data_IF_253039473414
#
_entry.id   IF_253039473414
#
_cell.length_a   1.000
_cell.length_b   1.000
_cell.length_c   1.000
_cell.angle_alpha   90.00
_cell.angle_beta   90.00
_cell.angle_gamma   90.00
#
_symmetry.space_group_name_H-M   'P 1'
#
loop_
_entity.id
_entity.type
_entity.pdbx_description
1 polymer ?
#
# COMPACT_ATOMS: atom_id res chain seq x y z
N UNK A 1 12.10 -8.07 8.98
CA UNK A 1 11.70 -6.52 7.85
C UNK A 1 11.09 -6.29 9.07
N UNK A 2 9.77 -4.98 8.65
CA UNK A 2 8.99 -4.37 9.46
C UNK A 2 7.16 -5.02 9.04
N UNK A 3 6.68 -6.25 9.61
CA UNK A 3 5.88 -6.95 9.19
C UNK A 3 4.50 -6.16 9.44
N UNK A 4 3.69 -5.83 8.86
CA UNK A 4 2.35 -5.42 8.35
C UNK A 4 1.33 -6.91 9.08
N UNK A 5 0.51 -6.45 10.09
CA UNK A 5 -0.38 -7.50 10.36
C UNK A 5 -1.89 -7.32 9.68
N UNK A 6 -2.40 -8.11 9.03
CA UNK A 6 -3.26 -8.21 8.61
C UNK A 6 -4.47 -7.76 9.23
N UNK A 7 -5.17 -6.90 9.65
CA UNK A 7 -6.73 -7.12 10.50
C UNK A 7 -7.90 -7.87 10.15
N UNK A 8 -7.39 -8.92 9.01
CA UNK A 8 -8.62 -9.79 8.38
C UNK A 8 -8.04 -11.22 9.22
N UNK A 9 -6.81 -11.28 9.25
CA UNK A 9 -6.44 -13.11 9.61
C UNK A 9 -5.56 -12.60 10.84
N UNK A 10 -4.89 -11.22 11.29
CA UNK A 10 -4.14 -11.45 12.65
C UNK A 10 -2.76 -11.80 12.47
N UNK A 11 -2.31 -12.25 11.17
CA UNK A 11 -1.06 -12.58 10.81
C UNK A 11 -0.19 -11.46 9.93
N UNK A 12 1.04 -11.46 10.01
CA UNK A 12 1.80 -10.82 9.01
C UNK A 12 1.64 -10.63 7.65
N UNK A 13 1.24 -10.03 6.88
CA UNK A 13 1.23 -10.38 5.38
C UNK A 13 2.86 -10.58 5.16
N UNK A 14 3.24 -11.68 3.81
CA UNK A 14 3.84 -12.21 3.27
C UNK A 14 4.27 -10.30 2.05
N UNK A 15 6.10 -10.42 2.01
CA UNK A 15 6.42 -9.62 0.59
C UNK A 15 5.71 -9.69 -0.35
N UNK A 16 5.37 -9.31 -1.49
CA UNK A 16 4.99 -9.47 -2.52
C UNK A 16 5.83 -9.31 -3.72
N UNK A 17 6.08 -10.03 -4.71
CA UNK A 17 6.70 -9.70 -5.89
C UNK A 17 6.15 -10.31 -7.35
N UNK A 18 6.44 -9.45 -8.37
CA UNK A 18 6.05 -9.75 -9.22
C UNK A 18 7.26 -10.00 -10.54
N UNK A 19 7.22 -11.21 -10.94
CA UNK A 19 8.47 -11.41 -11.83
C UNK A 19 8.12 -12.61 -13.14
N UNK A 20 7.73 -11.72 -14.39
CA UNK A 20 7.44 -12.17 -15.08
C UNK A 20 5.25 -12.34 -14.87
N UNK A 21 5.19 -13.20 -15.31
CA UNK A 21 3.75 -13.66 -14.90
C UNK A 21 3.51 -14.84 -13.82
N UNK A 22 4.48 -14.36 -12.64
CA UNK A 22 4.29 -14.87 -11.72
C UNK A 22 4.63 -14.07 -10.44
N UNK A 23 3.70 -14.40 -9.32
CA UNK A 23 3.44 -13.77 -8.06
C UNK A 23 4.41 -14.50 -7.31
N UNK A 24 5.47 -14.07 -6.35
CA UNK A 24 6.43 -14.80 -5.53
C UNK A 24 5.90 -13.98 -3.96
N UNK A 25 5.21 -14.81 -3.36
CA UNK A 25 5.35 -14.48 -1.78
C UNK A 25 6.86 -14.48 -0.91
N UNK A 26 6.86 -14.02 -0.10
CA UNK A 26 8.02 -14.29 0.58
C UNK A 26 8.13 -14.30 2.27
N UNK A 27 7.74 -15.16 2.90
CA UNK A 27 7.49 -14.56 4.40
C UNK A 27 8.99 -14.67 5.14
N UNK A 28 9.49 -13.37 5.49
CA UNK A 28 10.81 -13.18 6.09
C UNK A 28 10.76 -12.65 7.45
N UNK A 29 11.69 -12.89 8.58
CA UNK A 29 11.20 -12.76 10.01
C UNK A 29 11.15 -11.03 10.08
N UNK A 30 9.88 -10.97 10.97
CA UNK A 30 9.79 -9.61 11.44
C UNK A 30 10.37 -9.16 12.79
N UNK A 31 11.17 -8.02 12.65
CA UNK A 31 11.98 -7.61 13.99
C UNK A 31 10.69 -6.79 14.38
N UNK A 32 9.80 -5.87 13.71
CA UNK A 32 8.78 -5.30 14.50
C UNK A 32 7.42 -5.78 13.90
N UNK A 33 6.41 -5.63 14.56
CA UNK A 33 5.31 -6.07 14.02
C UNK A 33 4.52 -5.08 14.24
N UNK A 34 3.23 -4.49 13.30
CA UNK A 34 3.19 -2.89 12.88
C UNK A 34 1.08 -3.80 12.75
N UNK A 35 0.41 -2.78 12.77
CA UNK A 35 -0.58 -2.72 12.71
C UNK A 35 -1.35 -1.77 12.22
N UNK A 36 -1.02 -0.33 11.95
CA UNK A 36 -0.94 0.86 11.26
C UNK A 36 -0.34 1.51 10.23
N UNK A 37 -1.11 2.24 9.08
CA UNK A 37 0.40 2.55 8.45
C UNK A 37 0.81 3.71 8.35
N UNK A 38 0.73 4.82 9.21
CA UNK A 38 1.82 5.57 10.04
C UNK A 38 2.92 4.92 11.30
N UNK A 39 2.76 4.04 11.62
CA UNK A 39 3.24 3.24 12.67
C UNK A 39 4.49 2.45 11.59
N UNK A 40 4.01 1.86 10.83
CA UNK A 40 4.86 1.12 9.50
C UNK A 40 5.45 2.17 9.36
N UNK A 41 5.61 3.55 8.49
CA UNK A 41 6.09 4.74 8.03
C UNK A 41 7.10 5.14 8.97
N UNK A 42 7.09 5.35 10.07
CA UNK A 42 7.47 6.05 10.81
C UNK A 42 8.66 5.05 11.59
N UNK A 43 8.51 3.65 11.37
CA UNK A 43 9.49 2.55 11.87
C UNK A 43 10.47 2.69 10.61
N UNK A 44 10.16 2.62 9.50
CA UNK A 44 10.71 2.71 8.05
C UNK A 44 11.77 3.88 8.48
N UNK A 45 11.04 4.76 8.65
CA UNK A 45 12.21 6.44 8.56
C UNK A 45 13.37 6.12 9.23
N UNK A 46 12.70 5.60 11.10
CA UNK A 46 13.75 5.33 12.04
C UNK A 46 14.65 3.81 11.88
N UNK A 47 14.84 3.72 10.29
CA UNK A 47 15.67 2.81 9.89
C UNK A 47 15.07 1.04 10.99
N UNK A 48 14.66 0.86 11.56
CA UNK A 48 13.70 -0.86 11.41
C UNK A 48 13.95 -1.69 10.51
N UNK A 49 14.53 -1.39 9.43
CA UNK A 49 14.22 -2.36 8.30
C UNK A 49 13.53 -2.20 7.10
N UNK A 50 13.39 -3.17 6.47
CA UNK A 50 12.74 -3.09 4.80
C UNK A 50 10.60 -3.28 5.17
N UNK A 51 10.64 -2.62 4.40
CA UNK A 51 8.95 -2.41 4.53
C UNK A 51 8.54 -2.84 3.11
N UNK A 52 7.10 -3.13 2.46
CA UNK A 52 6.68 -3.04 1.36
C UNK A 52 4.89 -2.45 1.97
N UNK A 53 4.80 -1.19 1.39
CA UNK A 53 4.09 -0.45 1.66
C UNK A 53 3.56 0.91 0.12
N UNK A 54 2.20 1.48 -0.08
CA UNK A 54 2.02 1.83 -1.50
C UNK A 54 3.22 3.27 -1.17
N UNK A 55 3.86 3.27 -2.42
CA UNK A 55 4.95 3.75 -3.07
C UNK A 55 4.49 6.26 -2.43
N UNK A 56 3.28 6.13 -2.42
CA UNK A 56 3.06 7.58 -2.64
C UNK A 56 3.60 8.28 -1.06
N UNK A 57 3.34 7.04 0.15
CA UNK A 57 3.35 7.54 1.16
C UNK A 57 5.01 8.14 1.43
N UNK A 58 5.99 7.87 0.82
CA UNK A 58 7.21 7.81 0.77
C UNK A 58 8.32 8.68 -0.45
N UNK A 59 7.53 9.78 -0.91
CA UNK A 59 7.71 10.01 -2.46
C UNK A 59 9.06 11.33 -1.66
N UNK A 60 9.14 12.22 -0.81
CA UNK A 60 9.59 12.71 -0.75
C UNK A 60 10.67 12.02 -0.07
N UNK A 61 11.05 10.96 0.82
CA UNK A 61 12.35 10.08 1.11
C UNK A 61 13.13 9.53 0.16
N UNK A 62 11.86 8.91 -0.65
CA UNK A 62 12.57 8.44 -2.25
C UNK A 62 13.50 9.65 -2.78
N UNK A 63 12.79 10.63 -2.91
CA UNK A 63 13.30 12.33 -3.50
C UNK A 63 14.63 12.46 -2.54
N UNK A 64 14.77 12.42 -1.38
CA UNK A 64 15.55 12.68 -0.81
C UNK A 64 17.18 11.51 -0.57
N UNK A 65 16.25 10.32 -0.70
CA UNK A 65 17.46 9.23 -0.37
C UNK A 65 17.34 8.87 1.18
N UNK A 66 16.52 9.39 1.62
CA UNK A 66 16.38 8.91 3.36
C UNK A 66 15.93 7.95 3.40
N UNK A 67 15.37 6.97 2.52
CA UNK A 67 14.71 5.64 2.38
C UNK A 67 15.39 5.40 0.85
N UNK A 68 15.83 3.97 0.33
CA UNK A 68 15.81 3.41 -0.83
C UNK A 68 15.40 2.64 -1.27
N UNK A 69 14.35 2.34 -2.71
CA UNK A 69 13.80 1.53 -3.07
C UNK A 69 14.77 0.54 -3.63
N UNK A 70 14.39 -1.11 -3.27
CA UNK A 70 14.93 -2.49 -3.44
C UNK A 70 14.15 -3.13 -4.08
N UNK A 71 14.72 -4.01 -5.39
CA UNK A 71 14.14 -4.74 -5.91
C UNK A 71 12.96 -4.29 -6.84
N UNK A 72 13.57 -3.01 -7.42
CA UNK A 72 12.65 -2.37 -8.34
C UNK A 72 11.90 -3.12 -9.50
N UNK A 73 12.75 -3.85 -10.09
CA UNK A 73 12.04 -4.65 -11.27
C UNK A 73 11.34 -5.84 -11.03
N UNK A 74 11.28 -5.68 -9.57
CA UNK A 74 9.58 -7.07 -8.81
C UNK A 74 8.71 -6.06 -7.98
N UNK A 75 8.17 -5.13 -8.54
CA UNK A 75 7.19 -4.78 -8.12
C UNK A 75 6.13 -5.83 -7.26
N UNK A 76 4.91 -5.39 -6.66
CA UNK A 76 3.79 -6.31 -6.18
C UNK A 76 3.11 -5.66 -7.12
N UNK A 77 1.64 -6.66 -6.91
CA UNK A 77 0.49 -6.51 -8.05
C UNK A 77 -0.04 -5.37 -7.47
N UNK A 78 -0.91 -4.17 -8.24
CA UNK A 78 -1.32 -2.67 -8.06
C UNK A 78 -2.25 -3.15 -7.08
N UNK A 79 -2.40 -2.52 -6.42
CA UNK A 79 -3.55 -2.30 -5.25
C UNK A 79 -4.68 -1.57 -5.87
N UNK A 80 -5.71 -2.44 -5.88
CA UNK A 80 -6.80 -1.97 -6.89
C UNK A 80 -7.47 -0.73 -5.93
N UNK A 81 -8.06 0.57 -6.26
CA UNK A 81 -8.45 1.40 -5.57
C UNK A 81 -10.27 1.49 -6.04
N UNK A 82 -11.10 1.26 -5.00
CA UNK A 82 -12.36 1.13 -5.73
C UNK A 82 -13.30 2.32 -4.73
N UNK A 83 -14.46 2.56 -5.57
CA UNK A 83 -15.23 3.82 -4.84
C UNK A 83 -16.29 2.54 -4.62
N UNK A 84 -16.93 2.66 -3.38
CA UNK A 84 -18.15 1.93 -2.88
C UNK A 84 -18.70 2.57 -2.58
N UNK A 85 -20.36 2.27 -3.46
CA UNK A 85 -21.47 3.50 -3.11
C UNK A 85 -22.54 1.61 -3.20
N UNK A 86 -23.89 2.62 -2.80
CA UNK A 86 -25.24 1.47 -2.24
C UNK A 86 -25.66 1.07 -4.26
N UNK A 87 -25.64 0.16 -4.33
CA UNK A 87 -26.39 -0.62 -5.72
C UNK A 87 -27.79 0.05 -6.10
N UNK A 88 -28.00 1.07 -5.65
CA UNK A 88 -29.40 1.95 -6.14
C UNK A 88 -29.43 2.33 -7.45
N UNK A 89 -30.45 2.12 -8.08
CA UNK A 89 -30.82 2.25 -9.75
C UNK A 89 -30.73 3.29 -10.23
N UNK A 90 -30.78 4.44 -9.23
CA UNK A 90 -30.42 6.03 -9.67
C UNK A 90 -29.49 6.71 -8.19
N UNK A 91 -28.51 6.38 -8.36
CA UNK A 91 -27.38 7.16 -7.78
C UNK A 91 -27.80 9.38 -7.71
N UNK A 92 -27.60 8.99 -6.53
CA UNK A 92 -28.11 11.02 -6.39
C UNK A 92 -26.68 11.44 -7.40
N UNK A 93 -27.77 13.03 -7.80
CA UNK A 93 -26.82 13.41 -8.43
C UNK A 93 -25.70 14.05 -7.60
N UNK A 94 -25.71 14.50 -6.22
CA UNK A 94 -24.89 14.67 -5.84
C UNK A 94 -23.43 13.98 -5.20
N UNK A 95 -24.10 12.67 -5.27
CA UNK A 95 -23.43 11.55 -5.02
C UNK A 95 -22.51 11.28 -6.15
N UNK A 96 -22.85 11.49 -7.43
CA UNK A 96 -22.30 11.60 -8.90
C UNK A 96 -21.41 12.38 -8.64
N UNK A 97 -21.68 13.42 -8.23
CA UNK A 97 -20.72 14.33 -8.81
C UNK A 97 -19.48 14.90 -7.89
N UNK A 98 -19.50 13.95 -6.31
CA UNK A 98 -18.54 13.98 -5.74
C UNK A 98 -17.48 12.79 -6.09
N UNK A 99 -18.11 11.55 -6.65
CA UNK A 99 -17.25 10.77 -7.41
C UNK A 99 -16.95 11.15 -8.76
N UNK A 100 -17.62 12.19 -9.36
CA UNK A 100 -16.48 12.24 -10.64
C UNK A 100 -15.44 13.46 -10.41
N UNK A 101 -15.87 14.35 -9.06
CA UNK A 101 -14.56 15.09 -8.74
C UNK A 101 -13.44 14.25 -7.80
N UNK A 102 -13.70 12.97 -7.45
CA UNK A 102 -13.12 12.18 -6.59
C UNK A 102 -11.75 12.08 -7.39
N UNK A 103 -12.15 10.82 -8.78
CA UNK A 103 -11.54 10.72 -9.60
C UNK A 103 -10.72 11.50 -10.24
N UNK A 104 -11.07 13.04 -10.54
CA UNK A 104 -10.28 14.04 -10.55
C UNK A 104 -8.99 14.08 -10.21
N UNK A 105 -9.24 13.89 -8.60
CA UNK A 105 -7.86 14.41 -7.89
C UNK A 105 -7.48 13.12 -7.41
N UNK A 106 -7.95 11.72 -7.55
CA UNK A 106 -7.09 10.86 -6.75
C UNK A 106 -6.02 10.22 -8.07
N UNK A 107 -6.57 10.77 -9.36
CA UNK A 107 -6.37 10.08 -11.01
C UNK A 107 -6.17 8.63 -10.83
N UNK A 108 -7.79 8.55 -10.40
CA UNK A 108 -7.81 6.71 -10.80
C UNK A 108 -8.28 6.29 -12.01
#
# INVERSE_FOLDING_TARGET
MIGFVSSRTGHPLPLEFTHGDKVIEVALPARLLVSGADTSVTAARMGFGLIQAPRYRFADDLREGTLIEVLADFPPTPTPFSVLYPSNKQLSPRVRIFIDWLVEIIKL
#
